data_IF_209893381572
#
_entry.id   IF_209893381572
#
_cell.length_a   1.000
_cell.length_b   1.000
_cell.length_c   1.000
_cell.angle_alpha   90.00
_cell.angle_beta   90.00
_cell.angle_gamma   90.00
#
_symmetry.space_group_name_H-M   'P 1'
#
loop_
_entity.id
_entity.type
_entity.pdbx_description
1 polymer ?
#
# COMPACT_ATOMS: atom_id res chain seq x y z
N UNK A 1 0.45 -3.18 -17.12
CA UNK A 1 -0.84 -2.91 -16.09
C UNK A 1 -1.62 -1.36 -16.63
N UNK A 2 -2.92 -1.36 -16.60
CA UNK A 2 -3.29 0.15 -16.41
C UNK A 2 -4.06 -0.14 -14.59
N UNK A 3 -3.76 1.19 -14.23
CA UNK A 3 -4.39 1.00 -12.50
C UNK A 3 -5.50 2.51 -12.92
N UNK A 4 -6.51 2.40 -12.19
CA UNK A 4 -7.33 3.57 -12.58
C UNK A 4 -7.96 4.57 -11.05
N UNK A 5 -7.78 4.23 -10.33
CA UNK A 5 -7.51 5.81 -8.80
C UNK A 5 -6.51 4.66 -7.98
N UNK A 6 -5.46 5.82 -8.42
CA UNK A 6 -4.48 6.09 -7.48
C UNK A 6 -4.33 6.85 -6.43
N UNK A 7 -3.79 6.45 -5.02
CA UNK A 7 -3.64 7.01 -3.80
C UNK A 7 -2.47 6.88 -3.86
N UNK A 8 -1.87 8.65 -2.94
CA UNK A 8 -0.24 8.15 -2.24
C UNK A 8 -0.98 7.95 -0.63
N UNK A 9 0.48 7.26 0.08
CA UNK A 9 0.62 6.55 1.19
C UNK A 9 2.09 6.70 1.60
N UNK A 10 2.05 6.69 3.07
CA UNK A 10 3.22 6.55 3.81
C UNK A 10 3.27 5.07 4.59
N UNK A 11 3.93 4.19 4.22
CA UNK A 11 4.09 2.71 5.00
C UNK A 11 4.81 3.12 6.09
N UNK A 12 3.84 2.18 7.11
CA UNK A 12 4.56 2.36 8.34
C UNK A 12 4.88 1.11 8.47
N UNK A 13 4.07 -0.45 8.25
CA UNK A 13 4.82 -1.79 8.65
C UNK A 13 4.42 -2.34 7.60
N UNK A 14 4.84 -3.95 7.77
CA UNK A 14 3.93 -4.91 7.14
C UNK A 14 4.19 -6.31 7.87
N UNK A 15 3.25 -6.39 8.97
CA UNK A 15 2.99 -7.65 9.91
C UNK A 15 2.87 -9.03 9.17
N UNK A 16 2.39 -8.96 7.99
CA UNK A 16 2.53 -10.57 7.14
C UNK A 16 2.59 -10.02 5.72
N UNK A 17 2.91 -11.24 5.24
CA UNK A 17 3.16 -10.84 3.89
C UNK A 17 2.18 -10.48 3.20
N UNK A 18 0.73 -10.19 3.12
CA UNK A 18 -0.05 -10.05 2.66
C UNK A 18 -1.29 -8.62 2.90
N UNK A 19 -0.31 -8.23 4.31
CA UNK A 19 -1.01 -6.83 4.68
C UNK A 19 0.10 -5.94 4.70
N UNK A 20 -0.01 -4.34 4.57
CA UNK A 20 0.57 -3.38 5.18
C UNK A 20 -0.29 -2.62 5.52
N UNK A 21 0.15 -1.86 6.88
CA UNK A 21 -0.53 -0.70 7.65
C UNK A 21 0.69 0.96 6.96
N UNK A 22 -0.48 1.29 6.49
CA UNK A 22 -0.53 2.79 5.83
C UNK A 22 -0.62 3.59 6.44
N UNK A 23 -0.56 5.38 5.94
CA UNK A 23 -0.92 6.09 6.42
C UNK A 23 -1.74 7.08 5.32
N UNK A 24 -2.69 7.07 4.43
CA UNK A 24 -2.92 7.73 2.88
C UNK A 24 -2.83 9.42 3.67
N UNK A 25 -2.36 10.35 2.82
CA UNK A 25 -1.89 11.28 2.84
C UNK A 25 -3.38 12.17 2.98
N UNK A 26 -3.17 13.22 3.80
CA UNK A 26 -4.63 14.12 4.73
C UNK A 26 -5.57 13.02 5.07
N UNK A 27 -5.36 11.66 5.59
CA UNK A 27 -5.85 10.71 6.42
C UNK A 27 -5.68 10.81 8.29
N UNK A 28 -6.79 10.86 8.75
CA UNK A 28 -6.09 10.83 10.39
C UNK A 28 -5.73 9.08 10.73
N UNK A 29 -6.55 8.02 10.33
CA UNK A 29 -5.97 6.74 10.14
C UNK A 29 -5.36 6.24 9.93
N UNK A 30 -5.04 5.28 10.48
CA UNK A 30 -4.20 4.29 9.74
C UNK A 30 -4.59 3.14 8.85
N UNK A 31 -4.41 2.57 7.29
CA UNK A 31 -5.23 1.96 6.75
C UNK A 31 -4.54 0.83 6.31
N UNK A 32 -5.57 -0.49 6.74
CA UNK A 32 -5.20 -2.03 6.19
C UNK A 32 -4.81 -1.91 4.41
N UNK A 33 -3.73 -2.11 3.79
CA UNK A 33 -3.42 -2.53 2.44
C UNK A 33 -3.51 -3.71 2.20
N UNK A 34 -3.56 -4.65 1.33
CA UNK A 34 -2.99 -5.74 0.84
C UNK A 34 -1.71 -5.92 -0.01
N UNK A 35 -0.73 -6.11 0.11
CA UNK A 35 0.53 -6.68 -0.64
C UNK A 35 0.53 -7.69 -1.68
N UNK A 36 0.55 -7.39 -2.71
CA UNK A 36 0.50 -8.81 -4.01
C UNK A 36 1.53 -9.30 -3.82
N UNK A 37 2.84 -8.51 -3.72
CA UNK A 37 4.04 -8.80 -4.00
C UNK A 37 4.72 -10.11 -2.52
N UNK A 38 4.70 -11.00 -2.80
CA UNK A 38 5.36 -12.51 -1.85
C UNK A 38 6.72 -12.42 -1.27
N UNK A 39 7.08 -11.40 -1.80
CA UNK A 39 9.05 -11.27 -1.62
C UNK A 39 8.73 -10.08 -0.49
N UNK A 40 10.18 -10.41 0.17
CA UNK A 40 10.21 -9.63 1.47
C UNK A 40 10.13 -7.47 1.54
N UNK A 41 10.66 -7.89 0.45
CA UNK A 41 10.87 -6.05 0.08
C UNK A 41 11.13 -5.47 1.24
N UNK A 42 12.63 -5.48 2.17
CA UNK A 42 12.83 -5.01 3.27
C UNK A 42 13.92 -3.80 3.25
N UNK A 43 14.09 -3.84 2.02
CA UNK A 43 15.25 -2.66 1.56
C UNK A 43 13.90 -1.38 0.88
N UNK A 44 12.74 -1.68 0.31
CA UNK A 44 12.35 -0.95 -0.36
C UNK A 44 10.97 -0.05 0.54
N UNK A 45 10.27 -1.27 1.68
CA UNK A 45 9.55 -1.00 2.10
C UNK A 45 9.68 -0.37 4.02
N UNK A 46 10.50 0.61 4.11
CA UNK A 46 11.02 1.07 5.36
C UNK A 46 10.24 2.00 5.67
N UNK A 47 9.48 2.10 6.72
CA UNK A 47 8.96 3.17 7.51
C UNK A 47 8.99 4.55 7.08
N UNK A 48 7.60 4.96 6.77
CA UNK A 48 7.99 6.57 6.43
C UNK A 48 7.63 6.32 4.57
N UNK A 49 8.47 5.52 4.07
CA UNK A 49 8.43 5.13 2.35
C UNK A 49 6.85 5.57 2.11
N UNK A 50 7.30 6.97 0.78
CA UNK A 50 6.26 7.06 0.22
C UNK A 50 5.70 5.62 -0.55
N UNK A 51 4.39 5.02 -0.63
CA UNK A 51 3.58 4.13 -1.48
C UNK A 51 2.55 4.79 -2.22
N UNK A 52 2.24 3.79 -3.35
CA UNK A 52 0.83 4.12 -4.12
C UNK A 52 -0.10 2.99 -4.14
N UNK A 53 -0.85 3.27 -3.87
CA UNK A 53 -2.30 2.53 -3.71
C UNK A 53 -3.03 2.56 -4.51
N UNK A 54 -3.65 1.22 -5.24
CA UNK A 54 -5.00 1.13 -5.91
C UNK A 54 -6.25 1.21 -5.45
N UNK A 55 -7.32 2.19 -5.63
CA UNK A 55 -8.34 1.74 -4.82
C UNK A 55 -9.49 0.44 -5.92
N UNK A 56 -9.49 -0.50 -5.08
CA UNK A 56 -10.36 -1.43 -5.46
C UNK A 56 -11.67 -1.63 -5.50
N UNK A 57 -12.47 -1.14 -4.83
CA UNK A 57 -13.49 -1.34 -4.25
C UNK A 57 -14.62 -1.34 -5.30
N UNK A 58 -14.47 -0.47 -6.38
CA UNK A 58 -15.52 -0.72 -7.57
C UNK A 58 -14.74 -1.91 -8.53
N UNK A 59 -14.08 -2.45 -8.07
CA UNK A 59 -13.58 -4.15 -9.37
C UNK A 59 -14.10 -5.11 -8.38
N UNK A 60 -13.95 -5.08 -6.88
CA UNK A 60 -14.75 -6.44 -6.32
C UNK A 60 -14.88 -5.57 -4.69
N UNK A 61 -16.09 -5.56 -4.68
CA UNK A 61 -16.77 -5.07 -3.14
C UNK A 61 -16.90 -5.84 -1.91
N UNK A 62 -17.02 -7.06 -2.37
CA UNK A 62 -16.45 -8.03 -1.21
C UNK A 62 -14.81 -8.26 -0.71
N UNK A 63 -14.04 -7.08 -1.18
CA UNK A 63 -13.00 -7.37 -0.81
C UNK A 63 -12.31 -6.85 1.00
N UNK A 64 -11.80 -7.78 2.01
CA UNK A 64 -11.45 -7.32 2.61
C UNK A 64 -10.53 -6.00 3.12
N UNK A 65 -10.01 -5.58 2.35
CA UNK A 65 -8.88 -4.44 2.15
C UNK A 65 -9.40 -3.95 0.80
N UNK A 66 -9.62 -2.36 0.98
CA UNK A 66 -10.29 -1.60 -0.28
C UNK A 66 -8.86 -1.67 -1.05
N UNK A 67 -7.80 -0.89 -0.43
CA UNK A 67 -6.78 -0.57 -1.56
C UNK A 67 -5.89 -1.90 -1.29
N UNK A 68 -4.64 -1.99 -2.73
CA UNK A 68 -3.61 -2.87 -3.17
C UNK A 68 -2.63 -2.05 -3.19
N UNK A 69 -1.60 -2.63 -2.54
CA UNK A 69 -0.24 -1.31 -2.46
C UNK A 69 0.73 -1.97 -3.87
N UNK A 70 0.73 -1.07 -4.71
CA UNK A 70 1.16 -1.25 -6.16
C UNK A 70 2.53 -0.58 -6.60
N UNK A 71 3.09 0.53 -5.71
CA UNK A 71 4.64 0.64 -5.94
C UNK A 71 4.68 1.47 -4.59
N UNK A 72 6.60 0.96 -4.55
CA UNK A 72 7.27 2.58 -2.95
C UNK A 72 8.04 2.95 -4.03
N UNK A 73 8.37 3.92 -3.78
CA UNK A 73 9.40 5.18 -4.17
C UNK A 73 10.55 4.39 -3.19
N UNK A 74 11.35 4.32 -4.84
CA UNK A 74 12.95 4.29 -3.55
C UNK A 74 13.36 5.36 -3.20
N UNK A 75 13.91 5.42 -1.81
CA UNK A 75 14.66 6.50 -1.11
C UNK A 75 15.98 6.57 -1.71
N UNK A 76 16.39 7.60 -2.38
CA UNK A 76 17.82 7.64 -3.47
C UNK A 76 18.41 8.13 -1.84
N UNK A 77 19.46 7.30 -0.92
CA UNK A 77 20.49 8.15 -0.46
C UNK A 77 21.78 8.67 -1.06
#
# INVERSE_FOLDING_TARGET
MKYDKIVEAFFIERPNRFIARVKIDGAEEVELVHVKNTGRCRELLLPGAEVILEDCIEKNPNRKTRYDLIAVKKLDN
#
